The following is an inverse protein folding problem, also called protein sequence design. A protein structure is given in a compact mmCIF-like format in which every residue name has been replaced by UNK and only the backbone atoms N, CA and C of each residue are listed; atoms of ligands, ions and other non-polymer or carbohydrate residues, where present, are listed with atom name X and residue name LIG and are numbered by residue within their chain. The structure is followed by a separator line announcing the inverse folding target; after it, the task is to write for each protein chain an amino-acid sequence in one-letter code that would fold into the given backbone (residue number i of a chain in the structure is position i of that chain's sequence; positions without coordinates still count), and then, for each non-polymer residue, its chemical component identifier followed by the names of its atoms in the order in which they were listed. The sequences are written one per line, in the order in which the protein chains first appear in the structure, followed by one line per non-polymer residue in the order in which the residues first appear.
data_IF_978576965434
#
_entry.id   IF_978576965434
#
_cell.length_a   1.000
_cell.length_b   1.000
_cell.length_c   1.000
_cell.angle_alpha   90.00
_cell.angle_beta   90.00
_cell.angle_gamma   90.00
#
_symmetry.space_group_name_H-M   'P 1'
#
loop_
_entity.id
_entity.type
_entity.pdbx_description
1 polymer ?
#
# COMPACT_ATOMS: atom_id res chain seq x y z
N UNK A 1 10.89 5.68 -30.07
CA UNK A 1 10.94 5.38 -29.58
C UNK A 1 10.19 6.15 -27.84
N UNK A 2 10.40 7.03 -27.58
CA UNK A 2 9.77 7.40 -26.16
C UNK A 2 8.60 7.38 -26.35
N UNK A 3 7.50 7.74 -27.50
CA UNK A 3 6.00 7.56 -26.82
C UNK A 3 5.49 6.37 -27.09
N UNK A 4 6.15 5.25 -27.70
CA UNK A 4 5.88 3.81 -27.30
C UNK A 4 6.11 3.31 -26.55
N UNK A 5 7.15 3.97 -25.69
CA UNK A 5 7.56 3.31 -24.17
C UNK A 5 5.76 3.86 -23.74
N UNK A 6 5.57 5.07 -23.48
CA UNK A 6 4.84 5.94 -22.55
C UNK A 6 3.11 4.76 -22.80
N UNK A 7 3.12 4.67 -24.08
CA UNK A 7 1.61 3.93 -24.74
C UNK A 7 1.66 2.86 -24.18
N UNK A 8 2.86 1.80 -23.95
CA UNK A 8 2.21 0.68 -23.90
C UNK A 8 2.43 0.26 -22.16
N UNK A 9 3.71 1.80 -21.81
CA UNK A 9 2.73 1.78 -20.00
C UNK A 9 1.65 2.29 -19.86
N UNK A 10 1.30 3.20 -20.62
CA UNK A 10 -0.59 3.32 -19.98
C UNK A 10 -1.44 2.19 -20.64
N UNK A 11 -1.08 1.08 -21.59
CA UNK A 11 -1.98 0.15 -21.62
C UNK A 11 -1.81 -0.57 -20.62
N UNK A 12 -0.87 -0.66 -19.99
CA UNK A 12 -0.06 -1.68 -18.76
C UNK A 12 -1.18 -1.41 -17.61
N UNK A 13 -1.37 0.24 -17.50
CA UNK A 13 -1.61 0.84 -15.90
C UNK A 13 -3.07 0.91 -16.68
N UNK A 14 -3.70 0.87 -17.57
CA UNK A 14 -5.19 0.81 -17.47
C UNK A 14 -5.70 -0.77 -17.74
N UNK A 15 -4.48 -1.96 -18.16
CA UNK A 15 -5.02 -2.95 -17.41
C UNK A 15 -4.85 -3.33 -16.04
N UNK A 16 -4.37 -2.79 -14.76
CA UNK A 16 -3.85 -2.88 -13.91
C UNK A 16 -5.27 -1.79 -12.89
N UNK A 17 -6.21 -0.52 -13.85
CA UNK A 17 -7.26 -0.29 -13.53
C UNK A 17 -8.19 -1.35 -13.86
N UNK A 18 -8.59 -2.11 -15.03
CA UNK A 18 -9.51 -3.19 -15.37
C UNK A 18 -9.23 -4.00 -14.39
N UNK A 19 -8.25 -5.00 -14.06
CA UNK A 19 -8.14 -6.00 -12.90
C UNK A 19 -8.38 -5.47 -11.68
N UNK A 20 -8.06 -4.04 -11.38
CA UNK A 20 -8.52 -3.81 -9.79
C UNK A 20 -10.08 -3.70 -9.68
N UNK A 21 -10.80 -2.81 -11.18
CA UNK A 21 -12.46 -3.25 -11.06
C UNK A 21 -13.08 -4.80 -11.04
N UNK A 22 -12.20 -5.70 -11.96
CA UNK A 22 -12.57 -7.31 -11.66
C UNK A 22 -12.25 -7.80 -10.51
N UNK A 23 -11.01 -7.86 -9.87
CA UNK A 23 -10.89 -8.49 -8.92
C UNK A 23 -11.07 -8.02 -7.56
N UNK A 24 -11.33 -6.52 -7.36
CA UNK A 24 -11.46 -5.68 -5.45
C UNK A 24 -13.18 -5.76 -6.12
N UNK A 25 -13.31 -4.91 -7.19
CA UNK A 25 -15.06 -4.43 -7.45
C UNK A 25 -16.03 -5.06 -7.66
N UNK A 26 -15.26 -6.20 -8.48
CA UNK A 26 -15.93 -7.60 -9.02
C UNK A 26 -17.30 -7.50 -9.60
N UNK A 27 -16.27 -6.36 -10.45
CA UNK A 27 -17.60 -5.61 -11.68
C UNK A 27 -17.82 -6.83 -13.03
N UNK A 28 -18.67 -6.76 -13.21
CA UNK A 28 -18.66 -7.94 -14.92
C UNK A 28 -17.48 -7.99 -16.10
N UNK A 29 -17.51 -8.83 -16.13
CA UNK A 29 -15.89 -8.64 -17.23
C UNK A 29 -15.85 -7.61 -18.46
N UNK A 30 -17.41 -7.63 -19.24
CA UNK A 30 -17.59 -6.85 -19.91
C UNK A 30 -17.61 -5.15 -19.92
N UNK A 31 -17.86 -5.11 -18.26
CA UNK A 31 -17.30 -3.25 -18.01
C UNK A 31 -16.16 -3.02 -17.68
N UNK A 32 -15.73 -3.96 -17.10
CA UNK A 32 -13.89 -4.04 -17.08
C UNK A 32 -13.27 -3.90 -18.42
N UNK A 33 -13.73 -4.71 -19.03
CA UNK A 33 -12.84 -4.45 -20.32
C UNK A 33 -13.30 -3.22 -21.32
N UNK A 34 -14.83 -2.79 -20.82
CA UNK A 34 -14.75 -1.21 -21.66
C UNK A 34 -13.98 -0.28 -20.71
N UNK A 35 -13.95 -0.16 -19.37
CA UNK A 35 -13.31 0.86 -19.04
C UNK A 35 -11.82 0.43 -19.26
N UNK A 36 -11.34 -0.43 -19.36
CA UNK A 36 -9.75 -0.57 -20.17
C UNK A 36 -9.89 -0.03 -21.54
N UNK A 37 -10.69 0.03 -22.33
CA UNK A 37 -10.17 0.12 -23.77
C UNK A 37 -11.02 1.71 -23.49
N UNK A 38 -11.74 2.28 -22.47
CA UNK A 38 -11.80 3.92 -22.45
C UNK A 38 -10.40 4.46 -21.86
N UNK A 39 -9.82 3.66 -20.87
CA UNK A 39 -8.66 4.30 -19.88
C UNK A 39 -7.36 4.27 -21.01
N UNK A 40 -6.91 2.93 -22.08
CA UNK A 40 -6.28 3.32 -22.64
C UNK A 40 -6.25 4.13 -23.78
N UNK A 41 -7.52 4.50 -24.53
CA UNK A 41 -7.92 5.11 -25.73
C UNK A 41 -7.82 6.76 -24.96
N UNK A 42 -7.88 6.99 -23.61
CA UNK A 42 -8.22 8.62 -23.28
C UNK A 42 -6.72 8.83 -22.82
N UNK A 43 -5.96 7.62 -22.15
CA UNK A 43 -4.80 8.52 -21.98
C UNK A 43 -3.45 8.33 -22.98
N UNK A 44 -3.62 7.47 -24.09
CA UNK A 44 -3.31 7.25 -25.43
C UNK A 44 -3.14 8.84 -25.93
N UNK A 45 -4.78 9.23 -26.18
CA UNK A 45 -4.69 10.38 -26.36
C UNK A 45 -4.36 11.64 -26.25
N UNK A 46 -4.57 11.54 -24.74
CA UNK A 46 -3.76 12.51 -23.51
C UNK A 46 -2.16 12.89 -23.76
N UNK A 47 -1.67 11.87 -24.21
CA UNK A 47 -0.13 11.96 -23.76
C UNK A 47 0.14 12.54 -25.69
N UNK A 48 -0.62 12.23 -26.31
CA UNK A 48 -0.08 13.07 -27.99
C UNK A 48 -0.70 14.34 -27.57
N UNK A 49 -1.93 14.77 -26.73
CA UNK A 49 -2.53 16.20 -26.95
C UNK A 49 -1.23 17.21 -25.96
N UNK A 50 -0.99 16.55 -25.24
CA UNK A 50 -0.49 17.07 -23.99
C UNK A 50 0.72 16.34 -23.16
N UNK A 51 1.77 16.81 -23.57
CA UNK A 51 3.53 15.57 -23.09
C UNK A 51 3.22 15.71 -21.54
N UNK A 52 2.98 16.85 -20.96
CA UNK A 52 3.66 16.73 -19.53
C UNK A 52 2.28 16.60 -18.65
N UNK A 53 0.82 16.95 -19.11
CA UNK A 53 -0.33 16.25 -18.70
C UNK A 53 -0.54 15.34 -18.48
N UNK A 54 -0.25 14.06 -19.54
CA UNK A 54 -0.92 13.20 -19.85
C UNK A 54 0.14 12.26 -19.23
N UNK A 55 1.25 12.76 -19.35
CA UNK A 55 2.51 11.36 -18.29
C UNK A 55 2.40 11.82 -16.68
N UNK A 56 1.59 13.08 -16.13
CA UNK A 56 1.60 13.33 -15.15
C UNK A 56 0.16 12.23 -14.35
N UNK A 57 -0.86 12.58 -15.19
CA UNK A 57 -2.28 11.82 -14.72
C UNK A 57 -1.81 10.35 -15.26
N UNK A 58 -1.36 9.83 -15.97
CA UNK A 58 -0.76 8.44 -16.14
C UNK A 58 0.49 7.45 -14.65
N UNK A 59 0.86 8.73 -14.81
CA UNK A 59 1.47 8.12 -13.45
C UNK A 59 1.04 8.23 -12.30
N UNK A 60 0.03 9.25 -12.36
CA UNK A 60 -0.64 9.21 -10.86
C UNK A 60 -1.80 8.25 -10.63
N UNK A 61 -2.32 7.93 -11.45
CA UNK A 61 -2.84 6.73 -11.61
C UNK A 61 -2.30 5.64 -11.50
N UNK A 62 -1.29 5.63 -12.16
CA UNK A 62 -0.44 3.99 -11.66
C UNK A 62 0.00 4.17 -10.08
N UNK A 63 0.05 4.90 -9.61
CA UNK A 63 0.58 5.46 -8.09
C UNK A 63 -0.77 4.75 -7.34
N UNK A 64 -2.12 5.40 -7.76
CA UNK A 64 -2.98 5.02 -7.37
C UNK A 64 -3.45 3.39 -7.14
N UNK A 65 -3.43 2.54 -8.41
CA UNK A 65 -4.01 1.82 -8.84
C UNK A 65 -2.70 0.53 -8.07
N UNK A 66 -1.50 0.72 -8.43
CA UNK A 66 -0.69 -0.35 -8.24
C UNK A 66 -0.68 -0.97 -6.39
N UNK A 67 -0.35 0.12 -6.12
CA UNK A 67 -0.19 -0.08 -4.24
C UNK A 67 -1.54 -0.54 -3.65
N UNK A 68 -2.92 -0.28 -4.22
CA UNK A 68 -3.95 -0.12 -3.48
C UNK A 68 -4.07 -1.62 -4.10
N UNK A 69 -4.20 -2.17 -5.02
CA UNK A 69 -4.23 -3.38 -5.93
C UNK A 69 -3.81 -4.55 -5.45
N UNK A 70 -2.08 -4.18 -4.97
CA UNK A 70 -1.10 -5.31 -4.00
C UNK A 70 -1.78 -5.68 -2.82
N UNK A 71 -2.19 -4.69 -2.07
CA UNK A 71 -2.46 -4.98 -0.40
C UNK A 71 -3.83 -5.54 -0.61
N UNK A 72 -5.16 -4.79 -1.54
CA UNK A 72 -6.64 -5.33 -1.18
C UNK A 72 -6.20 -6.63 -1.81
N UNK A 73 -5.46 -7.19 -2.97
CA UNK A 73 -5.58 -8.93 -3.34
C UNK A 73 -5.32 -9.26 -2.36
N UNK A 74 -3.80 -9.32 -1.27
CA UNK A 74 -2.97 -9.81 -0.40
C UNK A 74 -3.90 -10.44 0.91
N UNK A 75 -4.88 -9.20 1.10
CA UNK A 75 -5.75 -8.78 1.76
C UNK A 75 -6.93 -9.95 1.88
N UNK A 76 -7.42 -9.69 0.52
CA UNK A 76 -8.66 -10.70 -0.03
C UNK A 76 -8.34 -12.05 0.22
N UNK A 77 -6.73 -12.54 -0.54
CA UNK A 77 -6.85 -13.68 -0.22
C UNK A 77 -6.35 -14.43 1.44
N UNK A 78 -6.00 -13.43 2.50
CA UNK A 78 -6.20 -14.03 3.51
C UNK A 78 -7.01 -14.12 4.03
N UNK A 79 -8.55 -13.66 3.91
CA UNK A 79 -9.25 -13.79 3.98
C UNK A 79 -10.49 -14.74 3.73
N UNK A 80 -10.36 -14.95 2.37
CA UNK A 80 -10.58 -16.48 1.49
C UNK A 80 -9.67 -17.61 2.05
N UNK A 81 -8.61 -17.05 2.20
CA UNK A 81 -8.08 -18.59 3.46
C UNK A 81 -9.03 -18.83 4.69
N UNK A 82 -9.23 -17.97 5.14
CA UNK A 82 -10.01 -18.06 6.52
C UNK A 82 -11.61 -18.50 6.71
N UNK A 83 -12.05 -18.98 5.23
CA UNK A 83 -13.07 -19.77 4.90
C UNK A 83 -13.23 -21.44 4.48
N UNK A 84 -11.74 -21.33 3.70
CA UNK A 84 -11.47 -22.52 3.43
C UNK A 84 -10.68 -23.31 4.17
N UNK A 85 -10.36 -22.46 5.24
CA UNK A 85 -9.21 -23.23 5.89
C UNK A 85 -10.15 -23.57 7.56
N UNK A 86 -9.88 -24.94 8.12
CA UNK A 86 -10.30 -25.59 9.49
C UNK A 86 -9.72 -26.30 10.18
N UNK A 87 -8.23 -26.04 9.35
CA UNK A 87 -6.85 -26.28 9.95
C UNK A 87 -6.17 -25.41 10.97
N UNK A 88 -5.86 -25.81 12.39
CA UNK A 88 -5.12 -25.05 12.65
C UNK A 88 -3.97 -25.29 12.66
N UNK A 89 -3.42 -23.90 11.45
CA UNK A 89 -2.19 -24.21 11.25
C UNK A 89 -1.06 -23.78 12.25
N UNK A 90 0.23 -24.50 12.42
CA UNK A 90 1.39 -24.35 13.51
C UNK A 90 1.66 -22.25 13.00
N UNK A 91 2.20 -22.12 13.96
CA UNK A 91 3.18 -20.84 14.05
C UNK A 91 4.31 -20.66 12.57
N UNK A 92 4.71 -21.36 12.25
CA UNK A 92 6.23 -21.30 11.58
C UNK A 92 4.99 -21.18 9.93
N UNK A 93 3.82 -22.01 9.76
CA UNK A 93 3.01 -21.90 8.49
C UNK A 93 2.62 -20.30 8.22
N UNK A 94 1.87 -19.84 9.27
CA UNK A 94 1.37 -18.98 9.53
C UNK A 94 2.30 -17.98 8.93
N UNK A 95 3.55 -17.81 10.02
CA UNK A 95 4.70 -16.93 9.47
C UNK A 95 5.29 -16.98 8.07
N UNK A 96 5.27 -18.28 7.69
CA UNK A 96 5.69 -18.46 6.21
C UNK A 96 4.94 -18.03 5.30
N UNK A 97 3.46 -17.92 5.00
CA UNK A 97 2.34 -17.41 5.09
C UNK A 97 2.32 -16.04 5.15
N UNK A 98 2.36 -15.38 6.06
CA UNK A 98 3.05 -13.77 5.95
C UNK A 98 3.93 -13.36 5.37
N UNK A 99 5.14 -14.22 5.29
CA UNK A 99 6.37 -13.63 4.38
C UNK A 99 5.79 -13.34 3.23
N UNK A 100 5.21 -14.34 2.56
CA UNK A 100 4.85 -15.06 1.01
C UNK A 100 4.10 -13.89 0.60
N UNK A 101 2.87 -13.15 1.58
CA UNK A 101 1.73 -12.07 1.16
C UNK A 101 2.71 -10.96 1.77
N UNK A 102 3.61 -10.32 2.48
CA UNK A 102 4.13 -9.48 2.10
C UNK A 102 5.27 -9.89 0.69
N UNK A 103 5.99 -10.23 0.15
CA UNK A 103 6.55 -10.59 -0.70
C UNK A 103 6.23 -10.40 -1.89
N UNK A 104 4.74 -11.43 -2.37
CA UNK A 104 3.98 -10.56 -3.16
C UNK A 104 3.36 -9.30 -3.14
N UNK A 105 2.92 -8.83 -2.48
CA UNK A 105 2.51 -7.30 -1.89
C UNK A 105 3.74 -6.10 -2.53
N UNK A 106 4.63 -6.63 -2.20
CA UNK A 106 5.92 -5.46 -2.16
C UNK A 106 6.20 -6.30 -3.87
N UNK A 107 6.47 -7.17 -4.73
CA UNK A 107 6.43 -7.30 -5.89
C UNK A 107 5.16 -6.82 -6.82
N UNK A 108 4.40 -6.56 -6.62
CA UNK A 108 3.49 -6.12 -7.46
C UNK A 108 3.42 -4.54 -6.98
N UNK A 109 3.56 -3.96 -5.53
CA UNK A 109 4.11 -2.56 -5.88
C UNK A 109 5.30 -2.14 -6.85
N UNK A 110 6.42 -3.08 -7.21
CA UNK A 110 7.34 -3.02 -7.43
C UNK A 110 7.46 -2.82 -8.74
N UNK A 111 6.44 -3.62 -9.62
CA UNK A 111 6.08 -3.62 -11.08
C UNK A 111 5.27 -2.57 -11.49
N UNK A 112 4.71 -1.88 -10.34
CA UNK A 112 3.85 -0.67 -11.08
C UNK A 112 4.91 0.17 -10.43
N UNK A 113 6.12 0.45 -9.99
CA UNK A 113 6.56 1.54 -9.76
C UNK A 113 7.36 1.58 -10.83
N UNK A 114 8.28 -0.24 -11.43
CA UNK A 114 9.03 -0.01 -12.66
C UNK A 114 8.07 0.67 -13.74
N UNK A 115 6.94 0.62 -14.11
CA UNK A 115 5.79 1.27 -15.10
C UNK A 115 5.45 2.76 -14.96
N UNK A 116 6.12 3.00 -13.98
CA UNK A 116 5.62 5.03 -13.66
C UNK A 116 7.39 5.49 -14.31
N UNK A 117 8.81 4.19 -14.15
CA UNK A 117 10.23 4.83 -14.54
C UNK A 117 9.76 4.97 -16.10
N UNK A 118 8.63 4.55 -16.57
CA UNK A 118 8.40 4.26 -18.21
C UNK A 118 7.78 5.56 -18.60
N UNK A 119 6.57 6.06 -18.16
CA UNK A 119 6.37 7.52 -18.02
C UNK A 119 7.20 8.45 -18.19
N UNK A 120 7.74 8.49 -16.84
CA UNK A 120 8.76 9.48 -16.44
C UNK A 120 10.56 9.35 -16.91
N UNK A 121 10.63 8.65 -17.89
CA UNK A 121 11.75 8.76 -18.95
C UNK A 121 11.89 9.87 -19.75
N UNK A 122 11.40 11.16 -19.65
CA UNK A 122 11.99 12.10 -20.33
C UNK A 122 13.22 12.65 -20.01
N UNK A 123 13.91 13.34 -20.50
CA UNK A 123 15.19 14.28 -20.14
C UNK A 123 15.04 15.30 -19.14
N UNK A 124 13.48 15.96 -19.13
CA UNK A 124 12.84 17.06 -18.42
C UNK A 124 12.84 16.50 -16.50
N UNK A 125 12.32 15.29 -16.74
CA UNK A 125 12.23 14.63 -15.43
C UNK A 125 13.53 14.24 -15.03
N UNK A 126 14.49 13.59 -15.54
CA UNK A 126 15.51 13.39 -14.83
C UNK A 126 16.70 14.27 -14.59
N UNK A 127 16.33 15.76 -15.47
CA UNK A 127 17.06 16.45 -14.80
C UNK A 127 16.86 17.16 -13.40
N UNK A 128 15.31 17.39 -13.24
CA UNK A 128 14.54 17.72 -12.02
C UNK A 128 13.76 18.95 -12.68
N UNK A 129 13.79 19.27 -14.01
CA UNK A 129 13.43 20.66 -14.63
C UNK A 129 11.94 20.75 -14.10
N UNK A 130 10.78 19.41 -14.03
CA UNK A 130 9.33 19.04 -14.31
C UNK A 130 9.72 18.04 -13.00
N UNK A 131 9.31 18.32 -11.83
CA UNK A 131 8.50 17.37 -10.69
C UNK A 131 7.67 16.71 -10.84
N UNK A 132 7.02 15.79 -10.49
CA UNK A 132 5.83 15.37 -9.97
C UNK A 132 5.03 15.56 -8.78
N UNK A 133 4.13 16.97 -9.42
CA UNK A 133 3.53 17.71 -8.24
C UNK A 133 2.73 16.47 -7.69
N UNK A 134 2.02 15.09 -8.04
CA UNK A 134 1.52 14.64 -7.31
C UNK A 134 1.82 13.91 -6.06
N UNK A 135 2.71 13.94 -5.94
CA UNK A 135 3.44 12.99 -5.12
C UNK A 135 2.56 12.85 -3.67
N UNK A 136 2.36 14.09 -3.00
CA UNK A 136 1.09 14.03 -1.44
C UNK A 136 -0.02 13.57 -1.83
N UNK A 137 -0.63 13.44 -3.14
CA UNK A 137 -1.64 13.17 -3.66
C UNK A 137 -1.84 11.72 -4.00
N UNK A 138 -0.71 11.21 -4.30
CA UNK A 138 0.12 9.77 -4.70
C UNK A 138 0.30 8.60 -3.43
N UNK A 139 0.11 9.74 -1.94
CA UNK A 139 0.74 8.91 -0.87
C UNK A 139 -0.29 9.03 0.03
N UNK A 140 -1.75 10.14 -0.26
CA UNK A 140 -3.25 10.12 0.47
C UNK A 140 -4.04 9.22 -0.17
N UNK A 141 -4.31 9.73 -1.06
CA UNK A 141 -5.32 8.74 -1.74
C UNK A 141 -5.74 7.48 -1.93
N UNK A 142 -4.45 6.88 -2.56
CA UNK A 142 -4.59 5.24 -1.88
C UNK A 142 -5.06 5.00 -0.33
N UNK A 143 -4.23 5.65 0.44
CA UNK A 143 -4.22 4.64 1.90
C UNK A 143 -6.28 5.37 2.38
N UNK A 144 -6.68 6.91 1.67
CA UNK A 144 -8.09 6.50 1.76
C UNK A 144 -8.79 5.64 1.62
N UNK A 145 -8.57 5.18 -0.03
CA UNK A 145 -9.44 4.02 -0.49
C UNK A 145 -9.12 2.88 0.40
N UNK A 146 -8.01 2.74 0.56
CA UNK A 146 -7.78 1.30 1.07
C UNK A 146 -8.29 1.19 2.86
N UNK A 147 -8.16 2.24 2.98
CA UNK A 147 -8.92 2.74 4.13
C UNK A 147 -10.95 2.57 4.36
N UNK A 148 -11.24 3.25 3.37
CA UNK A 148 -12.59 2.91 3.06
C UNK A 148 -13.14 1.77 2.73
N UNK A 149 -12.17 0.83 1.80
CA UNK A 149 -12.53 -0.60 1.60
C UNK A 149 -12.42 -1.42 2.56
N UNK A 150 -11.80 -0.96 3.67
CA UNK A 150 -11.32 -1.88 4.91
C UNK A 150 -12.80 -1.95 5.80
N UNK A 151 -12.85 -0.44 6.47
CA UNK A 151 -14.46 -0.20 7.13
C UNK A 151 -16.18 -0.20 6.62
N UNK A 152 -15.95 -0.09 5.30
CA UNK A 152 -16.83 -0.60 4.54
C UNK A 152 -17.14 -2.85 4.65
N UNK A 153 -16.22 -3.19 4.96
CA UNK A 153 -15.97 -4.48 5.30
C UNK A 153 -15.86 -5.34 3.65
N UNK A 154 -15.99 -4.37 2.72
CA UNK A 154 -15.73 -4.79 1.66
C UNK A 154 -15.14 -6.05 0.80
N UNK A 155 -13.68 -6.16 1.95
CA UNK A 155 -12.86 -7.07 1.61
C UNK A 155 -13.26 -8.34 2.43
N UNK A 156 -14.27 -8.44 3.22
CA UNK A 156 -14.16 -9.45 3.92
C UNK A 156 -15.19 -10.16 3.11
N UNK A 157 -16.39 -9.73 2.34
CA UNK A 157 -17.23 -10.23 1.56
C UNK A 157 -16.55 -11.65 0.70
N UNK A 158 -17.22 -12.53 0.66
CA UNK A 158 -16.57 -13.69 0.37
C UNK A 158 -16.81 -13.90 -1.63
N UNK A 159 -16.46 -14.26 -2.19
CA UNK A 159 -16.17 -13.86 -3.91
C UNK A 159 -17.14 -15.08 -4.22
N UNK A 160 -17.78 -15.98 -3.26
CA UNK A 160 -18.94 -16.84 -3.38
C UNK A 160 -20.05 -16.37 -3.34
N UNK A 161 -19.82 -15.27 -3.09
CA UNK A 161 -21.83 -14.56 -2.87
C UNK A 161 -22.37 -13.50 -3.88
N UNK A 162 -23.27 -14.49 -5.21
CA UNK A 162 -23.62 -13.73 -6.30
C UNK A 162 -24.22 -12.70 -6.01
N UNK A 163 -24.32 -11.54 -4.97
CA UNK A 163 -24.45 -10.35 -4.91
C UNK A 163 -24.30 -9.66 -5.88
N UNK A 164 -25.67 -9.16 -6.77
CA UNK A 164 -24.56 -8.41 -7.78
C UNK A 164 -24.32 -6.82 -7.28
N UNK A 165 -23.59 -6.33 -8.02
CA UNK A 165 -21.91 -4.69 -7.61
C UNK A 165 -23.09 -4.00 -7.02
N UNK A 166 -24.22 -3.65 -8.14
CA UNK A 166 -25.41 -2.87 -6.93
C UNK A 166 -25.76 -2.94 -5.77
N UNK A 167 -26.33 -4.20 -5.20
CA UNK A 167 -26.82 -4.60 -3.79
C UNK A 167 -25.21 -4.49 -3.16
N UNK A 168 -23.92 -4.67 -3.48
CA UNK A 168 -23.01 -4.48 -2.56
C UNK A 168 -22.61 -3.14 -1.98
N UNK A 169 -22.75 -2.31 -3.55
CA UNK A 169 -22.78 -0.61 -3.04
C UNK A 169 -23.81 -0.46 -2.38
N UNK A 170 -24.57 -0.57 -2.47
CA UNK A 170 -25.77 -0.21 -1.72
C UNK A 170 -25.88 -0.39 0.18
N UNK A 171 -25.46 -1.93 0.43
CA UNK A 171 -24.91 -2.31 1.21
C UNK A 171 -23.50 -1.56 2.45
N UNK A 172 -22.69 -1.30 1.40
CA UNK A 172 -21.75 -0.54 1.83
C UNK A 172 -21.37 0.79 2.25
N UNK A 173 -22.97 1.63 1.17
CA UNK A 173 -23.12 2.58 1.51
C UNK A 173 -23.94 2.97 2.51
N UNK A 174 -24.51 2.42 2.84
CA UNK A 174 -25.69 2.13 3.87
C UNK A 174 -24.82 1.48 5.26
N UNK A 175 -23.63 0.77 5.02
CA UNK A 175 -23.36 0.74 6.59
C UNK A 175 -22.06 2.00 6.93
N UNK A 176 -21.55 2.60 5.72
CA UNK A 176 -20.60 4.03 5.82
C UNK A 176 -21.97 4.85 6.49
N UNK A 177 -23.30 5.03 5.67
CA UNK A 177 -24.26 5.58 6.27
C UNK A 177 -24.63 5.88 7.75
N UNK A 178 -24.67 4.26 7.75
CA UNK A 178 -25.01 3.87 9.39
C UNK A 178 -23.84 3.97 10.40
N UNK A 179 -22.66 4.00 9.72
CA UNK A 179 -21.77 4.49 10.80
C UNK A 179 -21.74 6.25 10.36
N UNK A 180 -22.12 6.62 10.02
CA UNK A 180 -21.97 8.31 10.49
C UNK A 180 -22.98 8.86 10.78
N UNK A 181 -24.31 7.77 10.82
CA UNK A 181 -25.64 8.35 11.77
C UNK A 181 -25.61 7.51 13.01
N UNK A 182 -24.46 6.94 13.19
CA UNK A 182 -23.97 6.24 14.80
C UNK A 182 -24.00 7.44 15.71
N UNK A 183 -24.42 7.36 17.10
CA UNK A 183 -23.84 9.19 17.74
C UNK A 183 -22.28 8.72 17.91
N UNK A 184 -21.74 10.10 17.50
CA UNK A 184 -20.13 10.16 17.53
C UNK A 184 -20.21 10.15 18.93
N UNK A 185 -19.40 9.18 19.42
CA UNK A 185 -19.06 9.18 21.02
C UNK A 185 -17.59 10.23 21.07
N UNK A 186 -17.64 11.41 21.95
CA UNK A 186 -16.70 12.08 22.09
C UNK A 186 -15.16 11.20 21.57
N UNK A 187 -14.57 9.98 22.25
CA UNK A 187 -13.49 9.54 22.01
C UNK A 187 -13.65 9.22 20.29
N UNK A 188 -14.69 9.18 19.64
CA UNK A 188 -14.52 8.91 18.30
C UNK A 188 -13.84 9.93 17.39
N UNK A 189 -14.81 11.60 17.84
CA UNK A 189 -14.23 12.74 17.81
C UNK A 189 -12.62 13.34 17.75
N UNK A 190 -12.33 12.67 19.46
CA UNK A 190 -10.76 12.63 19.60
C UNK A 190 -10.19 12.20 18.56
N UNK A 191 -10.30 10.63 18.29
CA UNK A 191 -9.87 9.57 18.00
C UNK A 191 -9.20 10.89 16.18
N UNK A 192 -10.56 10.79 15.68
CA UNK A 192 -10.49 11.15 14.41
C UNK A 192 -9.53 12.85 14.17
N UNK A 193 -10.03 13.54 15.48
CA UNK A 193 -8.79 14.92 15.11
C UNK A 193 -7.67 14.34 15.15
N UNK A 194 -7.15 13.13 16.03
CA UNK A 194 -5.62 12.84 16.16
C UNK A 194 -5.08 12.28 14.65
N UNK A 195 -5.95 11.68 14.41
CA UNK A 195 -5.66 11.12 13.20
C UNK A 195 -5.36 11.93 12.00
N UNK A 196 -6.19 13.45 12.09
CA UNK A 196 -6.32 14.19 11.01
C UNK A 196 -5.20 15.31 11.44
N UNK A 197 -4.48 15.51 12.69
CA UNK A 197 -3.50 16.30 12.96
C UNK A 197 -2.00 15.31 12.85
N UNK A 198 -2.22 13.84 12.84
CA UNK A 198 -1.05 13.01 12.36
C UNK A 198 -0.65 13.05 11.37
N UNK A 199 -2.47 12.68 10.34
CA UNK A 199 -2.24 12.87 8.97
C UNK A 199 -1.21 14.45 8.32
N UNK A 200 -2.12 15.42 8.54
CA UNK A 200 -1.55 16.55 8.57
C UNK A 200 -0.04 16.74 8.76
N UNK A 201 0.82 16.27 10.10
CA UNK A 201 2.05 16.51 10.17
C UNK A 201 2.73 15.64 9.57
N UNK A 202 2.46 14.49 9.03
CA UNK A 202 3.19 13.36 8.09
C UNK A 202 3.29 14.09 6.94
N UNK A 203 2.14 14.96 6.32
CA UNK A 203 2.09 15.57 5.08
C UNK A 203 3.18 16.78 5.18
N UNK A 204 3.13 17.38 6.35
CA UNK A 204 3.94 18.95 6.68
C UNK A 204 5.67 18.30 6.62
N UNK A 205 5.88 16.82 7.47
CA UNK A 205 7.06 16.29 7.26
C UNK A 205 7.66 15.67 5.74
N UNK A 206 6.86 15.15 5.05
CA UNK A 206 7.18 15.05 3.69
C UNK A 206 7.58 15.75 2.82
N UNK A 207 7.21 16.59 2.96
CA UNK A 207 7.36 18.25 2.36
C UNK A 207 8.69 18.38 2.95
N UNK A 208 10.21 18.97 1.90
CA UNK A 208 11.13 19.52 2.43
C UNK A 208 11.45 20.75 3.12
N UNK A 209 10.87 20.81 4.12
CA UNK A 209 10.34 22.39 4.27
C UNK A 209 10.67 22.12 6.39
N UNK A 210 11.27 21.20 6.51
CA UNK A 210 11.19 21.11 8.26
C UNK A 210 12.36 19.85 8.61
N UNK A 211 13.63 19.59 8.29
CA UNK A 211 15.03 18.99 8.35
C UNK A 211 15.33 18.98 10.07
N UNK A 212 14.62 20.16 10.51
CA UNK A 212 15.12 20.76 11.77
C UNK A 212 14.49 19.51 13.02
N UNK A 213 12.97 19.37 12.52
CA UNK A 213 12.63 17.79 13.75
C UNK A 213 12.66 16.90 13.90
N UNK A 214 13.98 16.54 13.56
CA UNK A 214 14.37 14.87 13.54
C UNK A 214 15.12 14.92 15.17
N UNK A 215 14.51 13.90 15.88
CA UNK A 215 14.82 13.20 16.92
C UNK A 215 16.60 13.40 16.87
N UNK A 216 17.81 13.53 17.99
CA UNK A 216 19.12 13.67 17.61
C UNK A 216 19.59 12.32 17.44
N UNK A 217 18.49 11.18 18.20
CA UNK A 217 18.92 9.67 17.95
C UNK A 217 18.34 9.29 16.64
N UNK A 218 17.17 9.48 16.10
CA UNK A 218 16.99 9.16 14.54
C UNK A 218 18.55 9.67 13.81
N UNK A 219 18.84 11.15 13.53
CA UNK A 219 20.24 11.44 13.13
C UNK A 219 21.23 10.58 13.15
N UNK A 220 21.64 10.34 14.25
CA UNK A 220 22.84 9.27 14.87
C UNK A 220 22.26 7.63 13.95
N UNK A 221 21.66 7.47 14.14
CA UNK A 221 20.57 6.07 13.66
C UNK A 221 21.04 5.98 11.90
N UNK A 222 20.41 7.65 11.09
CA UNK A 222 20.60 7.36 10.26
C UNK A 222 22.23 7.87 9.74
N UNK A 223 22.98 7.72 10.35
CA UNK A 223 24.43 8.19 9.52
C UNK A 223 24.79 6.69 9.82
N UNK A 224 24.52 5.91 10.93
CA UNK A 224 25.77 4.86 10.92
C UNK A 224 24.57 3.49 9.99
N UNK A 225 23.55 3.79 9.44
CA UNK A 225 23.11 3.06 8.12
C UNK A 225 23.98 3.32 7.10
N UNK A 226 23.60 4.30 6.88
CA UNK A 226 24.50 5.43 5.93
C UNK A 226 25.87 4.81 5.07
N UNK A 227 26.86 5.16 7.03
CA UNK A 227 28.13 4.46 6.96
C UNK A 227 28.47 2.69 6.27
N UNK A 228 26.88 1.86 6.98
CA UNK A 228 27.23 0.35 6.56
C UNK A 228 26.59 0.27 5.37
N UNK A 229 25.62 0.77 4.84
CA UNK A 229 24.62 0.08 3.81
C UNK A 229 25.22 1.38 2.17
N UNK A 230 25.85 1.94 2.50
CA UNK A 230 26.33 3.08 1.29
C UNK A 230 25.28 3.93 0.79
N UNK A 231 23.89 3.27 0.52
CA UNK A 231 22.43 4.55 0.16
C UNK A 231 21.78 3.80 1.63
N UNK A 232 21.51 5.00 2.09
CA UNK A 232 20.54 5.47 3.32
C UNK A 232 19.34 4.73 2.75
N UNK A 233 18.53 4.09 3.37
CA UNK A 233 16.91 3.31 3.53
C UNK A 233 16.27 4.44 4.02
N UNK A 234 15.20 4.20 3.32
CA UNK A 234 13.84 5.05 4.13
C UNK A 234 13.47 4.80 5.36
N UNK A 235 14.24 5.10 6.26
CA UNK A 235 13.47 5.21 7.85
C UNK A 235 11.68 4.78 8.18
N UNK A 236 11.29 5.42 7.75
CA UNK A 236 9.74 5.17 7.51
C UNK A 236 9.28 3.68 6.70
N UNK A 237 10.31 3.52 6.15
CA UNK A 237 9.99 2.00 5.11
C UNK A 237 10.40 0.79 5.72
N UNK A 238 11.78 0.95 6.47
CA UNK A 238 12.24 -0.25 6.99
C UNK A 238 11.76 -0.37 8.24
N UNK A 239 11.85 0.30 9.12
CA UNK A 239 11.16 0.59 10.59
C UNK A 239 9.54 0.42 11.20
N UNK A 240 9.01 1.11 10.08
CA UNK A 240 7.62 1.25 10.54
C UNK A 240 6.53 0.62 9.57
N UNK A 241 6.72 0.44 8.03
CA UNK A 241 6.11 0.52 6.89
C UNK A 241 5.75 -1.49 7.24
N UNK A 242 6.74 -1.62 6.63
CA UNK A 242 6.98 -2.94 6.08
C UNK A 242 6.97 -4.10 7.26
N UNK A 243 7.47 -3.60 8.62
CA UNK A 243 7.86 -4.75 9.69
C UNK A 243 5.58 -4.64 10.25
N UNK A 244 5.23 -3.32 10.30
CA UNK A 244 3.98 -3.44 10.63
C UNK A 244 2.97 -3.91 9.44
N UNK A 245 3.45 -4.31 8.13
CA UNK A 245 2.56 -4.90 7.59
C UNK A 245 2.65 -6.36 7.23
N UNK A 246 3.79 -6.72 7.47
CA UNK A 246 4.14 -8.47 7.96
C UNK A 246 3.45 -8.55 9.34
N UNK A 247 3.99 -7.76 10.63
CA UNK A 247 3.29 -8.35 11.74
C UNK A 247 1.04 -8.13 11.32
N UNK A 248 1.05 -7.54 10.84
CA UNK A 248 -0.27 -6.67 10.14
C UNK A 248 -1.15 -8.68 9.11
N UNK A 249 -0.42 -9.08 8.77
CA UNK A 249 -0.82 -10.30 7.77
C UNK A 249 -0.47 -11.14 8.63
N UNK A 250 0.40 -11.53 9.52
CA UNK A 250 0.58 -12.75 10.36
C UNK A 250 -0.89 -12.34 11.19
N UNK A 251 -1.28 -11.52 12.23
CA UNK A 251 -2.35 -11.11 13.07
C UNK A 251 -3.55 -11.50 12.42
N UNK A 252 -3.84 -11.09 10.75
CA UNK A 252 -5.20 -11.61 9.70
C UNK A 252 -5.06 -12.95 10.04
N UNK A 253 -3.87 -13.86 9.45
CA UNK A 253 -4.21 -15.54 9.52
C UNK A 253 -4.57 -15.74 10.95
N UNK A 254 -4.24 -15.38 12.26
CA UNK A 254 -4.55 -15.53 13.21
C UNK A 254 -6.23 -14.85 13.78
N UNK A 255 -7.02 -14.57 12.44
CA UNK A 255 -8.57 -13.77 12.52
C UNK A 255 -8.76 -12.52 14.00
N UNK A 256 -7.74 -12.29 14.45
CA UNK A 256 -7.04 -11.17 15.16
C UNK A 256 -7.51 -10.11 14.56
N UNK A 257 -8.66 -9.15 14.20
CA UNK A 257 -9.28 -7.98 12.96
C UNK A 257 -8.93 -6.86 13.88
N UNK A 258 -9.21 -6.86 15.38
CA UNK A 258 -8.90 -5.48 15.77
C UNK A 258 -7.35 -4.95 15.58
N UNK A 259 -6.60 -5.78 15.63
CA UNK A 259 -5.17 -5.23 15.73
C UNK A 259 -4.45 -5.13 14.20
N UNK A 260 -5.03 -6.45 13.69
CA UNK A 260 -4.51 -6.28 12.42
C UNK A 260 -4.51 -5.07 11.01
N UNK A 261 -5.62 -4.67 11.49
CA UNK A 261 -6.30 -4.06 10.13
C UNK A 261 -5.77 -2.75 10.40
N UNK A 262 -5.69 -1.75 11.74
CA UNK A 262 -4.52 -0.39 11.82
C UNK A 262 -2.98 -0.97 11.46
N UNK A 263 -2.61 -2.34 11.52
CA UNK A 263 -1.26 -2.30 12.05
C UNK A 263 -0.88 -2.16 10.09
N UNK A 264 -2.25 -3.27 9.74
CA UNK A 264 -2.02 -3.34 7.76
C UNK A 264 -2.34 -2.02 7.09
N UNK A 265 -2.77 -1.07 7.57
CA UNK A 265 -2.65 0.44 7.09
C UNK A 265 -1.48 1.35 7.43
N UNK A 266 -0.86 1.17 8.62
CA UNK A 266 -0.09 1.58 9.25
C UNK A 266 1.49 0.95 8.15
N UNK A 267 0.91 -0.31 7.89
CA UNK A 267 2.16 -1.16 6.82
C UNK A 267 2.41 -0.58 5.40
N UNK A 268 1.28 -0.26 5.25
CA UNK A 268 0.73 0.47 3.39
C UNK A 268 1.39 1.54 3.03
N UNK A 269 2.01 2.34 4.18
CA UNK A 269 2.88 3.38 4.11
C UNK A 269 4.06 3.19 3.48
N UNK A 270 4.38 2.13 4.14
CA UNK A 270 5.27 1.55 3.47
C UNK A 270 5.78 1.15 1.88
N UNK A 271 4.46 0.06 1.33
CA UNK A 271 4.10 0.39 -0.28
C UNK A 271 4.00 1.66 -0.77
N UNK A 272 3.63 2.47 -0.28
CA UNK A 272 3.33 3.56 -0.62
C UNK A 272 5.03 4.61 -0.78
N UNK A 273 5.28 4.37 -0.13
CA UNK A 273 6.67 5.29 0.58
C UNK A 273 7.70 4.49 -0.80
N UNK A 274 7.63 3.22 -0.95
CA UNK A 274 8.58 2.27 -1.44
C UNK A 274 8.40 2.47 -3.17
N UNK A 275 6.94 2.63 -3.20
CA UNK A 275 6.63 3.16 -4.97
C UNK A 275 7.07 4.70 -5.28
N UNK A 276 6.86 5.73 -4.29
CA UNK A 276 7.08 7.10 -4.25
C UNK A 276 8.56 6.95 -4.36
N UNK A 277 9.39 6.10 -3.86
CA UNK A 277 10.89 6.26 -3.98
C UNK A 277 11.39 6.54 -5.77
N UNK A 278 10.69 5.85 -6.37
CA UNK A 278 10.61 6.08 -7.78
C UNK A 278 9.94 6.92 -9.08
N UNK A 279 9.22 7.94 -8.18
CA UNK A 279 8.66 9.13 -8.68
C UNK A 279 9.71 9.65 -8.91
N UNK A 280 10.97 10.25 -7.95
CA UNK A 280 11.72 10.81 -8.09
C UNK A 280 12.59 10.63 -8.57
N UNK A 281 12.47 10.62 -10.30
CA UNK A 281 13.96 9.94 -11.26
C UNK A 281 14.55 10.85 -11.54
N UNK A 282 14.56 11.82 -10.60
CA UNK A 282 15.87 12.85 -10.74
C UNK A 282 17.42 12.12 -9.62
N UNK A 283 17.02 10.86 -8.99
CA UNK A 283 18.09 10.65 -8.31
C UNK A 283 18.02 8.72 -9.08
N UNK A 284 19.48 8.71 -9.34
CA UNK A 284 19.66 7.77 -9.90
C UNK A 284 19.06 6.28 -9.77
N UNK A 285 18.52 5.71 -10.59
CA UNK A 285 17.75 4.43 -10.44
C UNK A 285 18.52 3.50 -9.45
N UNK A 286 19.61 3.23 -9.89
CA UNK A 286 20.34 2.19 -9.19
C UNK A 286 20.50 2.33 -7.85
N UNK A 287 20.51 4.08 -7.53
CA UNK A 287 20.46 4.49 -5.62
C UNK A 287 19.29 3.67 -5.09
N UNK A 288 17.90 4.11 -6.37
CA UNK A 288 16.38 4.24 -5.84
C UNK A 288 16.20 2.57 -5.34
N UNK A 289 16.81 1.53 -6.26
CA UNK A 289 16.53 0.74 -6.12
C UNK A 289 17.37 -0.12 -5.13
N UNK A 290 18.44 0.04 -5.02
CA UNK A 290 19.23 -0.41 -3.53
C UNK A 290 18.58 0.32 -2.18
N UNK A 291 17.95 1.28 -2.39
CA UNK A 291 17.16 1.99 -1.45
C UNK A 291 16.19 1.00 -0.68
N UNK A 292 15.24 0.80 -1.40
CA UNK A 292 14.13 -0.29 -1.94
C UNK A 292 14.51 -1.79 -1.04
N UNK A 293 15.88 -2.38 -1.55
CA UNK A 293 15.80 -3.46 -1.46
C UNK A 293 16.38 -3.29 0.18
N UNK A 294 17.08 -2.67 0.59
CA UNK A 294 17.26 -2.03 1.86
C UNK A 294 16.39 -1.88 3.09
N UNK A 295 15.19 -1.46 2.65
CA UNK A 295 13.87 -0.94 3.26
C UNK A 295 13.43 -2.53 3.22
N UNK A 296 13.07 -3.18 2.29
CA UNK A 296 12.71 -4.54 2.55
C UNK A 296 13.20 -5.60 3.54
N UNK A 297 14.05 -5.92 3.05
CA UNK A 297 15.02 -7.12 3.86
C UNK A 297 15.69 -6.57 5.25
N UNK A 298 15.37 -5.14 5.42
CA UNK A 298 15.09 -4.84 6.68
C UNK A 298 13.98 -5.01 7.13
N UNK A 299 13.09 -4.69 6.50
CA UNK A 299 12.05 -4.61 7.47
C UNK A 299 11.25 -5.51 7.62
N UNK A 300 11.50 -6.93 6.77
CA UNK A 300 11.54 -7.94 6.94
C UNK A 300 12.38 -8.91 8.19
N UNK A 301 13.00 -8.24 8.28
CA UNK A 301 13.97 -8.72 9.76
C UNK A 301 13.38 -8.26 10.81
N UNK A 302 13.68 -7.25 11.17
CA UNK A 302 12.87 -6.67 12.52
C UNK A 302 11.33 -7.12 12.15
N UNK A 303 10.39 -7.21 11.11
CA UNK A 303 9.45 -7.51 11.32
C UNK A 303 9.11 -9.39 11.89
N UNK A 304 9.97 -9.91 11.36
CA UNK A 304 10.28 -11.60 11.64
C UNK A 304 10.77 -11.93 13.59
N UNK A 305 11.58 -10.73 13.76
CA UNK A 305 11.87 -10.07 15.22
C UNK A 305 10.77 -9.62 16.31
N UNK A 306 9.79 -8.73 15.92
CA UNK A 306 9.25 -8.92 16.47
C UNK A 306 7.72 -9.91 16.44
N UNK A 307 7.77 -10.77 15.22
CA UNK A 307 6.68 -11.93 15.45
C UNK A 307 7.36 -12.52 16.30
N UNK A 308 8.31 -13.29 16.46
CA UNK A 308 9.73 -14.22 17.10
C UNK A 308 8.96 -13.63 18.27
N UNK A 309 8.75 -12.48 18.61
CA UNK A 309 8.74 -12.10 20.29
C UNK A 309 6.97 -12.15 20.50
N UNK A 310 6.21 -11.35 19.91
CA UNK A 310 4.42 -12.59 20.00
C UNK A 310 4.20 -13.45 20.16
N UNK A 311 5.29 -14.48 19.79
CA UNK A 311 5.24 -15.80 19.81
C UNK A 311 5.61 -16.41 20.81
N UNK A 312 6.11 -15.95 21.49
CA UNK A 312 7.36 -16.12 22.72
C UNK A 312 6.43 -16.21 23.83
N UNK A 313 5.65 -14.90 23.85
CA UNK A 313 4.93 -13.87 24.66
C UNK A 313 3.36 -15.32 24.61
N UNK A 314 2.75 -15.34 23.85
CA UNK A 314 1.49 -16.16 23.64
C UNK A 314 1.99 -17.58 24.24
N UNK A 315 3.15 -18.05 24.04
CA UNK A 315 3.07 -19.64 24.13
C UNK A 315 3.30 -19.44 25.74
N UNK A 316 4.10 -18.58 26.78
CA UNK A 316 4.22 -17.99 27.91
C UNK A 316 2.60 -18.09 28.76
N UNK A 317 1.78 -16.86 28.14
CA UNK A 317 0.40 -16.92 28.63
C UNK A 317 -0.30 -17.94 28.55
N UNK A 318 -0.36 -18.95 27.34
CA UNK A 318 -1.01 -19.95 27.58
C UNK A 318 -0.72 -21.39 28.31
N UNK A 319 0.57 -21.24 28.79
CA UNK A 319 1.47 -21.87 30.01
C UNK A 319 0.76 -21.82 31.06
N UNK A 320 0.63 -20.39 31.01
CA UNK A 320 0.16 -20.20 32.96
C UNK A 320 -1.35 -20.74 33.21
N UNK A 321 -2.68 -20.36 31.79
CA UNK A 321 -3.36 -21.12 32.06
C UNK A 321 -3.69 -22.62 32.70
N UNK A 322 -2.95 -23.50 32.39
CA UNK A 322 -2.81 -24.95 32.35
C UNK A 322 -2.39 -25.05 33.41
N UNK A 323 -2.01 -24.42 34.75
CA UNK A 323 -1.62 -24.75 35.70
C UNK A 323 -2.10 -24.17 37.16
N UNK A 324 -3.50 -23.60 36.77
CA UNK A 324 -4.37 -23.15 37.89
C UNK A 324 -6.12 -23.69 38.13
#
# INVERSE_FOLDING_TARGET
MRNCVRVASALAMAAAVALFLFTILQVSLSVSVFVFLLVATCSSAIIVLSDALGVSICSLLTALTFPTLAVCTVVQDIYRAHTEDKRDDGFANRAFSATASFAICSAITLLGAMLVIGFLCDRRFMVGTMQFRGVKISQLLPMLIFAVLLISGWMEWDSSSCAKVNERFKCSVKKICDIFSSPVLWWHAMVTLLVFIFCAYWIIRTGNIAPEAVPAWELKLRELLEKFLIVRPRFKEAFLGHPALLVGFWLMTMKEKRFSLPLVLVGFIGQLSMFNTFTHIHTPLYVSFLRTVHGLWLGWLIGIFVLSLISFMLTRTKAGWKTG
#
